data_IF_949430152801
#
_entry.id   IF_949430152801
#
_cell.length_a   1.000
_cell.length_b   1.000
_cell.length_c   1.000
_cell.angle_alpha   90.00
_cell.angle_beta   90.00
_cell.angle_gamma   90.00
#
_symmetry.space_group_name_H-M   'P 1'
#
loop_
_entity.id
_entity.type
_entity.pdbx_description
1 polymer ?
#
# COMPACT_ATOMS: atom_id res chain seq x y z
N UNK A 1 0.91 42.08 12.56
CA UNK A 1 0.96 40.58 12.23
C UNK A 1 0.08 40.55 11.04
N UNK A 2 0.59 40.31 9.49
CA UNK A 2 0.32 39.97 8.80
C UNK A 2 0.53 39.12 8.28
N UNK A 3 0.11 37.59 8.61
CA UNK A 3 0.51 36.30 7.47
C UNK A 3 -0.23 36.70 6.63
N UNK A 4 0.69 36.68 5.11
CA UNK A 4 0.58 36.99 3.63
C UNK A 4 -0.58 35.20 3.63
N UNK A 5 -2.00 36.21 3.83
CA UNK A 5 -2.86 34.84 3.75
C UNK A 5 -2.90 34.10 2.40
N UNK A 6 -2.51 35.00 0.88
CA UNK A 6 -2.38 34.22 -0.05
C UNK A 6 -1.00 33.30 -0.18
N UNK A 7 -0.10 33.36 0.62
CA UNK A 7 0.80 32.52 1.15
C UNK A 7 0.19 30.83 1.28
N UNK A 8 -0.84 31.27 2.56
CA UNK A 8 -1.35 30.10 3.64
C UNK A 8 -2.55 29.55 2.86
N UNK A 9 -3.13 30.15 1.58
CA UNK A 9 -3.79 29.65 0.81
C UNK A 9 -3.44 28.75 -0.32
N UNK A 10 -2.22 29.24 -0.49
CA UNK A 10 -1.62 28.94 -1.92
C UNK A 10 -0.95 27.40 -1.27
N UNK A 11 -0.22 27.53 0.20
CA UNK A 11 0.11 26.15 0.73
C UNK A 11 -1.08 24.94 1.50
N UNK A 12 -2.31 25.37 1.44
CA UNK A 12 -3.53 24.76 1.91
C UNK A 12 -4.04 23.46 0.26
N UNK A 13 -3.61 24.56 -1.12
CA UNK A 13 -4.44 24.22 -1.85
C UNK A 13 -3.38 22.99 -2.67
N UNK A 14 -1.56 23.69 -2.75
CA UNK A 14 -0.98 22.55 -2.67
C UNK A 14 -0.68 21.04 -1.95
N UNK A 15 -1.43 21.20 -0.94
CA UNK A 15 -1.46 20.03 0.29
C UNK A 15 -2.77 19.39 -0.19
N UNK A 16 -3.86 20.04 -0.72
CA UNK A 16 -4.94 19.07 -0.99
C UNK A 16 -4.91 19.09 -2.38
N UNK A 17 -3.77 19.61 -3.44
CA UNK A 17 -3.87 18.97 -4.35
C UNK A 17 -3.27 17.66 -4.85
N UNK A 18 -1.90 18.16 -3.92
CA UNK A 18 -1.11 17.18 -3.45
C UNK A 18 -1.89 15.79 -3.25
N UNK A 19 -2.46 15.36 -1.45
CA UNK A 19 -3.32 14.50 -1.21
C UNK A 19 -4.36 14.05 -1.84
N UNK A 20 -5.04 14.65 -3.09
CA UNK A 20 -6.17 14.47 -3.76
C UNK A 20 -5.29 13.63 -5.22
N UNK A 21 -3.84 13.90 -5.75
CA UNK A 21 -2.90 13.44 -6.54
C UNK A 21 -2.70 11.95 -6.06
N UNK A 22 -2.18 11.97 -4.68
CA UNK A 22 -1.83 10.28 -4.10
C UNK A 22 -3.42 9.61 -3.68
N UNK A 23 -4.27 9.53 -4.02
CA UNK A 23 -5.50 9.29 -4.17
C UNK A 23 -5.67 8.58 -6.04
N UNK A 24 -5.14 8.74 -6.74
CA UNK A 24 -4.69 8.34 -7.93
C UNK A 24 -3.98 6.80 -8.08
N UNK A 25 -4.78 6.27 -9.03
CA UNK A 25 -4.12 4.84 -9.32
C UNK A 25 -2.49 4.81 -9.86
N UNK A 26 -2.12 5.34 -10.72
CA UNK A 26 -0.81 5.56 -11.44
C UNK A 26 0.21 5.79 -10.44
N UNK A 27 1.15 5.28 -10.66
CA UNK A 27 2.53 5.23 -9.48
C UNK A 27 3.09 7.11 -9.93
N UNK A 28 3.01 7.45 -11.16
CA UNK A 28 3.79 8.70 -11.47
C UNK A 28 2.85 9.85 -11.10
N UNK A 29 1.20 9.66 -10.84
CA UNK A 29 0.23 10.76 -9.92
C UNK A 29 0.62 10.73 -8.58
N UNK A 30 0.89 9.68 -8.05
CA UNK A 30 0.84 9.37 -6.39
C UNK A 30 2.43 10.11 -6.27
N UNK A 31 3.64 9.67 -6.89
CA UNK A 31 4.63 10.63 -7.01
C UNK A 31 4.64 12.00 -6.69
N UNK A 32 4.29 12.14 -7.68
CA UNK A 32 3.73 13.73 -8.22
C UNK A 32 3.13 14.55 -7.18
N UNK A 33 1.62 13.85 -6.70
CA UNK A 33 1.42 14.41 -5.19
C UNK A 33 1.89 14.43 -4.42
N UNK A 34 3.12 13.84 -3.88
CA UNK A 34 3.71 13.60 -2.89
C UNK A 34 4.76 14.79 -3.01
N UNK A 35 4.83 15.09 -4.10
CA UNK A 35 5.94 16.04 -4.66
C UNK A 35 5.52 17.86 -4.36
N UNK A 36 4.18 18.17 -4.69
CA UNK A 36 3.42 19.10 -4.59
C UNK A 36 2.54 19.06 -3.19
N UNK A 37 2.45 18.28 -2.81
CA UNK A 37 2.17 18.34 -0.74
C UNK A 37 3.60 18.70 0.03
N UNK A 38 4.77 18.33 -0.11
CA UNK A 38 5.82 18.32 -0.02
C UNK A 38 6.39 20.03 -0.30
N UNK A 39 6.09 20.41 -1.49
CA UNK A 39 6.20 21.84 -1.27
C UNK A 39 4.92 22.36 -0.75
N UNK A 40 3.80 22.24 -0.79
CA UNK A 40 2.80 22.96 0.34
C UNK A 40 3.41 23.01 1.85
N UNK A 41 4.09 21.88 2.35
CA UNK A 41 4.66 21.80 3.82
C UNK A 41 5.62 22.61 4.41
N UNK A 42 6.84 22.51 3.23
CA UNK A 42 7.89 24.00 2.86
C UNK A 42 7.11 25.21 3.10
N UNK A 43 6.00 25.31 2.11
CA UNK A 43 5.55 26.64 2.36
C UNK A 43 4.64 26.83 3.45
N UNK A 44 4.09 26.30 4.47
CA UNK A 44 3.96 25.97 5.70
C UNK A 44 4.75 26.56 6.67
N UNK A 45 5.55 25.45 6.57
CA UNK A 45 7.25 25.83 7.48
C UNK A 45 8.01 27.26 7.28
N UNK A 46 7.64 28.06 5.88
CA UNK A 46 8.50 28.95 5.66
C UNK A 46 7.41 30.07 6.60
N UNK A 47 6.06 30.05 6.17
CA UNK A 47 4.66 30.87 6.52
C UNK A 47 5.50 30.78 8.24
N UNK A 48 5.57 30.13 9.32
CA UNK A 48 5.64 29.91 10.62
C UNK A 48 6.55 31.16 11.15
N UNK A 49 7.80 31.79 10.23
CA UNK A 49 9.12 32.33 10.00
C UNK A 49 8.48 33.99 11.03
N UNK A 50 7.30 34.12 10.47
CA UNK A 50 6.78 35.51 10.27
C UNK A 50 7.03 36.80 9.48
N UNK A 51 7.32 38.46 9.45
CA UNK A 51 7.44 39.44 8.77
C UNK A 51 8.81 39.25 8.20
N UNK A 52 8.85 39.17 6.49
CA UNK A 52 9.81 39.55 5.97
C UNK A 52 10.85 40.31 6.40
N UNK A 53 12.08 40.21 7.22
CA UNK A 53 13.25 40.64 7.79
C UNK A 53 14.06 40.81 6.57
N UNK A 54 14.91 41.47 6.97
CA UNK A 54 16.71 41.02 6.32
C UNK A 54 16.84 39.76 6.40
N UNK A 55 17.86 39.19 5.45
CA UNK A 55 18.36 37.95 5.32
C UNK A 55 19.44 37.58 6.13
N UNK A 56 19.49 36.31 6.89
CA UNK A 56 20.47 35.96 7.76
C UNK A 56 21.65 35.97 7.86
N UNK A 57 21.97 37.09 7.34
CA UNK A 57 23.39 37.38 6.78
C UNK A 57 23.97 37.75 7.80
N UNK A 58 25.11 37.54 8.43
CA UNK A 58 25.47 38.74 9.29
C UNK A 58 26.19 39.70 9.14
N UNK A 59 26.05 40.20 7.77
CA UNK A 59 26.52 41.17 7.32
C UNK A 59 26.07 42.55 7.44
N UNK A 60 25.92 43.31 8.21
CA UNK A 60 25.63 44.85 8.35
C UNK A 60 23.97 45.30 8.54
N UNK A 61 23.43 44.38 9.04
CA UNK A 61 21.84 44.32 10.06
C UNK A 61 21.71 43.69 11.68
N UNK A 62 21.15 44.89 12.11
CA UNK A 62 20.90 44.52 13.76
C UNK A 62 20.05 43.15 13.56
N UNK A 63 20.44 42.34 14.53
CA UNK A 63 19.71 40.94 14.74
C UNK A 63 18.28 41.14 15.10
N UNK A 64 17.57 42.42 15.39
CA UNK A 64 16.47 42.80 15.94
C UNK A 64 15.58 42.47 14.28
N UNK A 65 16.46 43.09 13.38
CA UNK A 65 15.22 43.07 11.78
C UNK A 65 16.13 41.82 10.69
N UNK A 66 16.60 40.47 11.61
CA UNK A 66 16.96 39.14 10.72
C UNK A 66 15.96 38.38 11.27
N UNK A 67 15.63 38.08 9.69
CA UNK A 67 14.15 36.72 9.66
C UNK A 67 14.79 35.63 10.75
N UNK A 68 14.09 34.59 11.41
CA UNK A 68 14.30 33.60 11.73
C UNK A 68 14.78 32.32 10.98
N UNK A 69 16.27 32.34 11.16
CA UNK A 69 16.86 31.10 10.41
C UNK A 69 16.57 29.62 10.44
N UNK A 70 15.99 29.22 11.52
CA UNK A 70 15.75 27.76 12.16
C UNK A 70 14.48 27.57 10.96
N UNK A 71 13.23 27.96 10.74
CA UNK A 71 12.60 27.45 9.71
C UNK A 71 13.22 27.42 8.41
N UNK A 72 13.85 28.28 8.04
CA UNK A 72 14.70 28.17 6.65
C UNK A 72 15.60 26.77 6.36
N UNK A 73 16.27 26.93 7.64
CA UNK A 73 17.60 25.15 7.74
C UNK A 73 16.58 23.61 7.67
N UNK A 74 15.31 24.06 8.31
CA UNK A 74 14.37 22.67 8.33
C UNK A 74 13.91 22.87 7.07
N UNK A 75 13.54 23.72 6.02
CA UNK A 75 12.89 23.76 4.95
C UNK A 75 13.99 23.39 4.02
N UNK A 76 14.58 23.79 3.72
CA UNK A 76 16.39 23.43 3.14
C UNK A 76 16.52 21.91 3.05
N UNK A 77 16.23 21.09 4.76
CA UNK A 77 16.26 19.88 4.83
C UNK A 77 15.57 18.87 4.44
N UNK A 78 14.21 19.63 4.14
CA UNK A 78 12.98 18.75 3.91
C UNK A 78 13.07 19.06 2.16
N UNK A 79 13.58 19.80 1.65
CA UNK A 79 14.04 20.01 0.11
C UNK A 79 14.40 18.75 -0.34
N UNK A 80 15.95 18.71 0.31
CA UNK A 80 16.96 17.34 0.00
C UNK A 80 16.94 16.40 0.16
N UNK A 81 15.44 16.25 1.15
CA UNK A 81 15.05 14.37 1.63
C UNK A 81 14.03 14.35 0.40
N UNK A 82 12.95 15.14 0.07
CA UNK A 82 12.05 14.91 -0.87
C UNK A 82 12.92 14.89 -2.34
N UNK A 83 13.84 15.59 -2.32
CA UNK A 83 14.29 15.40 -3.71
C UNK A 83 15.04 13.77 -4.05
N UNK A 84 15.83 13.59 -3.12
CA UNK A 84 16.40 11.94 -2.75
C UNK A 84 15.36 11.24 -3.09
N UNK A 85 14.53 11.23 -2.13
CA UNK A 85 13.43 10.22 -2.15
C UNK A 85 12.62 9.87 -3.52
N UNK A 86 12.01 11.22 -3.67
CA UNK A 86 11.69 10.94 -4.89
C UNK A 86 12.37 10.79 -6.21
N UNK A 87 13.84 11.33 -5.99
CA UNK A 87 14.35 10.76 -7.17
C UNK A 87 14.50 9.13 -7.07
N UNK A 88 15.16 8.19 -5.92
CA UNK A 88 15.08 7.10 -5.50
C UNK A 88 13.24 6.06 -5.95
N UNK A 89 12.69 6.73 -5.73
CA UNK A 89 10.87 6.44 -6.27
C UNK A 89 11.05 6.41 -7.38
N UNK A 90 10.84 6.76 -8.10
CA UNK A 90 11.30 7.20 -9.60
C UNK A 90 12.15 6.39 -10.28
N UNK A 91 13.44 6.10 -9.66
CA UNK A 91 14.01 4.97 -10.31
C UNK A 91 13.57 3.61 -10.36
N UNK A 92 12.78 3.44 -9.00
CA UNK A 92 12.13 2.15 -8.77
C UNK A 92 11.06 2.08 -9.43
N UNK A 93 10.20 3.29 -9.38
CA UNK A 93 8.57 3.27 -10.56
C UNK A 93 9.67 2.89 -11.90
N UNK A 94 10.66 3.31 -12.48
CA UNK A 94 11.07 3.38 -13.98
C UNK A 94 11.03 1.72 -13.74
N UNK A 95 12.02 1.62 -13.03
CA UNK A 95 12.23 -0.32 -13.02
C UNK A 95 11.24 -1.30 -13.05
N UNK A 96 10.12 -0.62 -12.31
CA UNK A 96 8.82 -1.79 -12.26
C UNK A 96 8.02 -1.65 -13.48
N UNK A 97 7.82 -0.02 -14.11
CA UNK A 97 7.54 0.15 -15.35
C UNK A 97 7.90 -0.91 -16.00
N UNK A 98 9.14 -0.66 -16.35
CA UNK A 98 10.02 -1.78 -17.56
C UNK A 98 9.60 -3.31 -17.35
N UNK A 99 9.80 -3.81 -16.15
CA UNK A 99 9.45 -5.04 -15.57
C UNK A 99 7.69 -5.80 -15.93
N UNK A 100 7.03 -4.93 -15.50
CA UNK A 100 5.40 -4.93 -15.71
C UNK A 100 4.66 -4.65 -16.98
N UNK A 101 5.07 -3.46 -17.29
CA UNK A 101 4.46 -2.93 -18.62
C UNK A 101 3.75 -1.71 -18.33
N UNK A 102 2.76 -1.64 -17.27
CA UNK A 102 1.97 -1.07 -16.32
C UNK A 102 2.65 0.12 -15.58
N UNK A 103 2.06 1.57 -15.05
CA UNK A 103 2.67 2.48 -13.73
C UNK A 103 1.95 2.55 -13.08
N UNK A 104 0.68 1.26 -12.99
CA UNK A 104 -0.82 1.44 -12.07
C UNK A 104 -0.62 0.47 -11.27
N UNK A 105 -0.46 0.71 -9.64
CA UNK A 105 -0.55 0.08 -8.43
C UNK A 105 -1.97 -0.70 -8.58
N UNK A 106 -1.51 -1.87 -8.53
CA UNK A 106 -2.27 -3.04 -8.35
C UNK A 106 -2.84 -3.44 -6.98
N UNK A 107 -3.72 -4.05 -7.05
CA UNK A 107 -4.68 -4.15 -5.80
C UNK A 107 -3.82 -5.76 -5.29
N UNK A 108 -3.78 -5.66 -3.77
CA UNK A 108 -3.04 -7.29 -3.39
C UNK A 108 -3.74 -8.58 -3.64
N UNK A 109 -3.43 -9.48 -4.57
CA UNK A 109 -4.08 -10.91 -4.43
C UNK A 109 -4.21 -11.22 -3.29
N UNK A 110 -3.50 -11.69 -2.80
CA UNK A 110 -3.31 -12.42 -1.10
C UNK A 110 -4.01 -11.29 0.02
N UNK A 111 -3.80 -10.27 -0.10
CA UNK A 111 -5.10 -9.64 0.54
C UNK A 111 -6.75 -9.82 0.33
N UNK A 112 -6.74 -10.11 -0.92
CA UNK A 112 -8.28 -10.52 -1.77
C UNK A 112 -8.89 -11.55 -0.87
N UNK A 113 -7.50 -12.53 -1.02
CA UNK A 113 -7.73 -13.86 -0.65
C UNK A 113 -8.02 -13.86 0.85
N UNK A 114 -7.51 -13.26 1.81
CA UNK A 114 -7.45 -13.65 3.30
C UNK A 114 -8.77 -12.65 3.29
N UNK A 115 -9.59 -11.67 2.84
CA UNK A 115 -11.08 -11.35 3.03
C UNK A 115 -11.89 -12.64 2.72
N UNK A 116 -11.80 -12.67 1.32
CA UNK A 116 -12.55 -14.18 0.68
C UNK A 116 -12.88 -15.18 1.88
N UNK A 117 -11.48 -15.18 2.05
CA UNK A 117 -11.57 -16.40 3.42
C UNK A 117 -12.02 -16.44 4.69
N UNK A 118 -11.83 -15.56 5.40
CA UNK A 118 -12.48 -14.91 6.37
C UNK A 118 -13.98 -14.97 6.39
N UNK A 119 -14.14 -14.37 4.71
CA UNK A 119 -15.97 -14.24 4.60
C UNK A 119 -16.87 -15.58 4.76
N UNK A 120 -16.32 -16.38 3.96
CA UNK A 120 -16.62 -17.99 3.76
C UNK A 120 -16.39 -18.59 5.27
N UNK A 121 -15.69 -18.44 6.07
CA UNK A 121 -15.00 -18.95 7.23
C UNK A 121 -16.54 -18.71 7.98
N UNK A 122 -16.86 -17.30 8.32
CA UNK A 122 -17.56 -16.49 9.20
C UNK A 122 -18.53 -17.14 8.54
N UNK A 123 -19.43 -16.78 7.57
CA UNK A 123 -20.83 -17.60 7.25
C UNK A 123 -20.77 -19.20 7.07
N UNK A 124 -19.76 -19.90 6.95
CA UNK A 124 -20.12 -21.14 7.23
C UNK A 124 -20.03 -21.48 9.18
N UNK A 125 -19.58 -20.69 9.66
CA UNK A 125 -20.15 -20.53 11.09
C UNK A 125 -21.07 -20.12 11.51
N UNK A 126 -21.78 -19.16 10.96
CA UNK A 126 -23.15 -18.96 11.18
C UNK A 126 -24.31 -19.89 11.22
N UNK A 127 -24.15 -20.87 9.71
CA UNK A 127 -24.56 -21.62 8.82
C UNK A 127 -24.55 -23.11 10.14
N UNK A 128 -23.77 -23.35 10.75
CA UNK A 128 -23.35 -24.10 12.12
C UNK A 128 -24.17 -24.04 13.41
N UNK A 129 -23.88 -22.15 13.78
CA UNK A 129 -24.90 -22.08 14.37
C UNK A 129 -26.58 -22.05 14.84
N UNK A 130 -26.89 -21.85 13.41
CA UNK A 130 -28.37 -21.75 13.65
C UNK A 130 -29.06 -22.95 13.29
N UNK A 131 -28.27 -23.66 11.92
CA UNK A 131 -28.51 -25.71 12.53
C UNK A 131 -28.60 -26.27 13.53
N UNK A 132 -27.38 -25.90 14.56
CA UNK A 132 -27.50 -26.22 15.76
C UNK A 132 -28.91 -25.28 16.76
N UNK A 133 -29.14 -24.59 16.92
CA UNK A 133 -30.01 -23.54 17.13
C UNK A 133 -31.74 -24.23 16.90
N UNK A 134 -31.67 -24.70 15.68
CA UNK A 134 -32.73 -25.06 15.39
C UNK A 134 -33.60 -26.53 16.47
N UNK A 135 -34.75 -26.38 17.17
CA UNK A 135 -34.95 -28.05 17.67
C UNK A 135 -35.95 -28.81 16.79
N UNK A 136 -36.30 -30.06 16.33
CA UNK A 136 -36.58 -30.58 15.91
C UNK A 136 -36.51 -30.44 14.16
N UNK A 137 -35.18 -30.44 13.98
CA UNK A 137 -34.77 -31.09 12.57
C UNK A 137 -35.42 -31.84 11.73
N UNK A 138 -35.66 -31.31 10.45
CA UNK A 138 -35.91 -32.39 9.52
C UNK A 138 -34.75 -32.68 8.57
N UNK A 139 -35.52 -33.98 7.66
CA UNK A 139 -34.55 -34.22 6.08
C UNK A 139 -34.36 -33.07 5.81
N UNK A 140 -35.04 -32.19 5.23
CA UNK A 140 -34.97 -30.73 4.56
C UNK A 140 -33.84 -30.01 5.32
N UNK A 141 -33.75 -30.03 6.19
CA UNK A 141 -33.06 -28.69 7.00
C UNK A 141 -31.72 -29.31 6.71
N UNK A 142 -31.22 -30.29 6.93
CA UNK A 142 -29.84 -31.53 6.80
C UNK A 142 -29.75 -30.97 4.78
N UNK A 143 -30.21 -31.03 4.17
CA UNK A 143 -29.91 -30.97 2.88
C UNK A 143 -30.25 -29.78 2.41
N UNK A 144 -30.54 -28.78 2.98
CA UNK A 144 -30.28 -27.54 2.91
C UNK A 144 -28.98 -26.64 3.39
N UNK A 145 -28.70 -27.30 4.51
CA UNK A 145 -27.40 -26.75 5.20
C UNK A 145 -26.40 -27.70 4.56
N UNK A 146 -26.31 -28.34 3.84
CA UNK A 146 -25.37 -29.02 3.38
C UNK A 146 -25.18 -28.60 1.67
N UNK A 147 -26.74 -27.95 1.36
CA UNK A 147 -25.96 -27.31 -0.45
C UNK A 147 -25.34 -26.32 0.25
N UNK A 148 -26.10 -25.17 1.11
CA UNK A 148 -25.66 -23.97 1.46
C UNK A 148 -23.69 -24.48 1.77
N UNK A 149 -23.44 -25.26 2.37
CA UNK A 149 -21.79 -25.82 2.73
C UNK A 149 -21.00 -25.84 1.70
N UNK A 150 -21.85 -26.64 0.55
CA UNK A 150 -21.08 -27.07 -1.13
C UNK A 150 -21.20 -25.72 -1.63
N UNK A 151 -22.05 -24.86 -1.80
CA UNK A 151 -22.12 -23.67 -2.21
C UNK A 151 -20.72 -22.68 -1.83
N UNK A 152 -21.05 -22.59 -0.72
CA UNK A 152 -19.60 -21.52 -0.24
C UNK A 152 -18.30 -22.13 -0.46
N UNK A 153 -18.25 -23.64 -0.71
CA UNK A 153 -17.17 -24.56 -1.01
C UNK A 153 -16.95 -24.15 -2.31
N UNK A 154 -17.60 -24.18 -3.09
CA UNK A 154 -17.61 -23.49 -4.76
C UNK A 154 -17.41 -21.98 -4.99
N UNK A 155 -17.29 -21.36 -4.31
CA UNK A 155 -17.27 -19.94 -4.32
C UNK A 155 -15.51 -19.90 -3.91
N UNK A 156 -15.27 -20.69 -2.80
CA UNK A 156 -13.85 -20.63 -2.83
C UNK A 156 -12.78 -21.76 -4.13
N UNK A 157 -13.45 -22.43 -4.95
CA UNK A 157 -12.96 -23.01 -6.01
C UNK A 157 -12.56 -22.42 -7.29
N UNK A 158 -13.73 -21.32 -7.59
CA UNK A 158 -14.22 -20.38 -8.49
C UNK A 158 -13.20 -19.70 -8.48
N UNK A 159 -12.93 -19.33 -7.47
CA UNK A 159 -11.82 -17.93 -6.87
C UNK A 159 -10.36 -18.72 -7.08
N UNK A 160 -9.73 -19.93 -7.10
CA UNK A 160 -8.73 -20.19 -7.25
C UNK A 160 -8.44 -20.36 -8.77
N UNK A 161 -9.95 -20.93 -9.75
CA UNK A 161 -9.81 -21.25 -10.71
C UNK A 161 -9.41 -20.19 -11.79
N UNK A 162 -10.03 -18.71 -11.43
CA UNK A 162 -9.60 -17.44 -11.94
C UNK A 162 -8.35 -16.75 -11.88
N UNK A 163 -7.80 -17.62 -10.31
CA UNK A 163 -6.52 -17.03 -10.13
C UNK A 163 -5.35 -17.76 -10.65
N UNK A 164 -5.76 -19.30 -11.23
CA UNK A 164 -5.04 -20.26 -11.87
C UNK A 164 -4.09 -19.42 -13.11
N UNK A 165 -5.34 -18.37 -14.13
CA UNK A 165 -4.57 -18.04 -15.28
C UNK A 165 -3.93 -16.55 -14.57
N UNK A 166 -3.61 -16.01 -13.78
CA UNK A 166 -2.79 -15.20 -13.46
C UNK A 166 -1.55 -14.80 -12.47
N UNK A 167 -1.17 -16.70 -12.52
CA UNK A 167 0.06 -17.08 -11.52
C UNK A 167 1.13 -16.81 -12.51
N UNK A 168 0.85 -16.19 -14.09
CA UNK A 168 2.06 -16.39 -14.96
C UNK A 168 2.92 -14.73 -14.63
N UNK A 169 2.64 -13.54 -14.14
CA UNK A 169 2.89 -12.63 -13.79
C UNK A 169 3.88 -12.42 -12.63
N UNK A 170 3.74 -12.97 -11.98
CA UNK A 170 4.05 -12.54 -10.43
C UNK A 170 4.54 -13.72 -9.75
N UNK A 171 4.10 -15.02 -9.97
CA UNK A 171 4.55 -16.27 -8.85
C UNK A 171 5.88 -17.18 -8.77
N UNK A 172 6.49 -16.81 -10.02
CA UNK A 172 8.04 -17.66 -9.95
C UNK A 172 9.24 -16.83 -9.55
N UNK A 173 8.89 -15.53 -9.71
CA UNK A 173 10.04 -14.61 -9.21
C UNK A 173 10.56 -15.10 -7.87
N UNK A 174 9.68 -15.01 -6.65
CA UNK A 174 9.85 -15.13 -4.94
C UNK A 174 10.34 -16.78 -5.38
N UNK A 175 10.05 -17.63 -5.56
CA UNK A 175 10.33 -19.09 -5.27
C UNK A 175 12.07 -18.78 -6.46
N UNK A 176 11.98 -18.56 -7.23
CA UNK A 176 13.14 -18.26 -7.87
C UNK A 176 14.76 -17.78 -7.16
N UNK A 177 14.27 -16.91 -6.24
CA UNK A 177 15.39 -15.69 -5.59
C UNK A 177 15.68 -15.98 -4.61
N UNK A 178 14.59 -16.94 -3.69
CA UNK A 178 14.61 -17.18 -2.06
C UNK A 178 14.34 -18.85 -1.72
N UNK A 179 14.88 -19.76 -3.05
CA UNK A 179 14.69 -21.16 -3.03
C UNK A 179 13.38 -21.49 -2.38
N UNK A 180 13.00 -22.73 -2.40
CA UNK A 180 11.68 -23.32 -2.31
C UNK A 180 11.94 -23.37 -0.49
N UNK A 181 10.20 -23.51 -0.93
CA UNK A 181 9.93 -23.23 1.17
C UNK A 181 10.49 -24.15 1.67
N UNK A 182 11.02 -23.87 3.07
CA UNK A 182 11.43 -24.85 4.02
C UNK A 182 10.83 -26.16 3.58
N UNK A 183 9.69 -26.21 4.18
CA UNK A 183 8.63 -27.14 3.94
C UNK A 183 8.49 -27.87 3.14
N UNK A 184 8.90 -27.65 1.75
CA UNK A 184 9.43 -28.83 0.98
C UNK A 184 10.07 -29.59 1.17
N UNK A 185 11.41 -28.87 1.13
CA UNK A 185 12.83 -30.35 1.72
C UNK A 185 12.33 -31.01 2.22
N UNK A 186 11.10 -30.86 3.25
CA UNK A 186 10.85 -31.96 4.23
C UNK A 186 10.11 -33.32 3.92
N UNK A 187 9.30 -33.34 2.54
CA UNK A 187 9.17 -34.21 1.80
C UNK A 187 9.54 -34.83 1.21
N UNK A 188 10.74 -33.96 0.46
CA UNK A 188 11.12 -34.85 -0.15
C UNK A 188 12.03 -36.23 -0.46
N UNK A 189 12.89 -36.08 1.15
CA UNK A 189 13.80 -37.22 1.72
C UNK A 189 13.12 -38.18 2.10
N UNK A 190 12.04 -38.10 1.91
CA UNK A 190 10.97 -39.90 2.17
C UNK A 190 10.61 -40.55 1.07
N UNK A 191 10.90 -40.07 0.08
CA UNK A 191 10.47 -40.79 -1.22
C UNK A 191 11.78 -41.66 -1.84
N UNK A 192 12.77 -41.63 -1.77
CA UNK A 192 14.27 -42.06 -2.73
C UNK A 192 14.29 -43.33 -1.99
N UNK A 193 14.22 -43.90 -0.85
CA UNK A 193 14.36 -45.17 -0.06
C UNK A 193 13.47 -46.23 -0.25
N UNK A 194 12.80 -46.27 -1.06
CA UNK A 194 11.94 -47.48 -1.40
C UNK A 194 11.90 -48.00 -3.37
N UNK A 195 12.66 -47.29 -3.63
CA UNK A 195 13.30 -47.98 -5.20
C UNK A 195 14.20 -48.78 -5.51
N UNK A 196 14.97 -49.18 -5.17
CA UNK A 196 16.32 -49.97 -4.77
C UNK A 196 16.23 -51.19 -3.56
N UNK A 197 15.19 -52.09 -3.68
CA UNK A 197 15.13 -53.19 -3.70
C UNK A 197 14.20 -54.40 -4.48
N UNK A 198 14.50 -54.85 -5.23
CA UNK A 198 13.57 -55.88 -6.03
C UNK A 198 14.55 -56.56 -6.80
#
# INVERSE_FOLDING_TARGET
MTMSVSLLATAVVLCAVGGILMLTRPLTRILLGAVIAGNGINLLVLSSTGSAGAAPLLYGVPLARVTDPLPQAIALTAIVITLATTAFLLAMAYRSYQLTGTDEVHDDLEDRRIFLRAEVLGRRAELREEYRAESGRTRSDRARYRAEHRRLAARLRADRALQARGRDASGDLWHDVLGADPEDYVNDDTNDDRGAAG
#
